data_IF_169451369104
#
_entry.id   IF_169451369104
#
_cell.length_a   1.000
_cell.length_b   1.000
_cell.length_c   1.000
_cell.angle_alpha   90.00
_cell.angle_beta   90.00
_cell.angle_gamma   90.00
#
_symmetry.space_group_name_H-M   'P 1'
#
loop_
_entity.id
_entity.type
_entity.pdbx_description
1 polymer ?
#
# COMPACT_ATOMS: atom_id res chain seq x y z
N UNK A 1 -7.63 1.97 -22.08
CA UNK A 1 -7.05 0.38 -22.01
C UNK A 1 -5.41 0.35 -21.35
N UNK A 2 -4.97 -0.51 -21.66
CA UNK A 2 -3.93 -1.20 -20.89
C UNK A 2 -3.19 -2.34 -21.81
N UNK A 3 -2.23 -2.00 -22.09
CA UNK A 3 -1.12 -2.84 -22.87
C UNK A 3 0.43 -3.11 -22.10
N UNK A 4 0.57 -4.43 -22.16
CA UNK A 4 2.07 -4.37 -21.29
C UNK A 4 2.58 -5.77 -21.51
N UNK A 5 3.98 -5.51 -21.33
CA UNK A 5 4.92 -6.98 -21.53
C UNK A 5 6.00 -6.71 -20.58
N UNK A 6 6.34 -8.11 -20.74
CA UNK A 6 7.61 -8.33 -19.52
C UNK A 6 8.25 -9.24 -20.26
N UNK A 7 10.04 -9.32 -20.64
CA UNK A 7 10.80 -10.42 -21.05
C UNK A 7 10.50 -11.58 -19.42
N UNK A 8 10.14 -12.85 -20.07
CA UNK A 8 10.35 -14.13 -19.24
C UNK A 8 10.67 -15.36 -20.37
N UNK A 9 11.88 -16.15 -20.08
CA UNK A 9 12.50 -17.18 -20.57
C UNK A 9 12.42 -18.27 -19.83
N UNK A 10 13.09 -17.92 -18.39
CA UNK A 10 12.42 -18.89 -17.34
C UNK A 10 12.78 -18.06 -16.11
N UNK A 11 12.90 -19.18 -15.01
CA UNK A 11 12.73 -18.53 -13.75
C UNK A 11 14.44 -18.55 -13.23
N UNK A 12 15.31 -19.12 -14.15
CA UNK A 12 16.51 -18.51 -14.06
C UNK A 12 16.79 -17.56 -14.76
N UNK A 13 16.35 -16.51 -15.24
CA UNK A 13 16.75 -15.01 -15.98
C UNK A 13 17.67 -14.57 -14.90
N UNK A 14 18.60 -13.84 -15.30
CA UNK A 14 19.51 -13.22 -14.50
C UNK A 14 19.16 -11.79 -14.43
N UNK A 15 17.86 -11.25 -15.81
CA UNK A 15 17.61 -10.03 -15.85
C UNK A 15 16.07 -9.85 -16.27
N UNK A 16 15.28 -8.90 -15.94
CA UNK A 16 14.22 -8.50 -16.04
C UNK A 16 13.70 -7.30 -16.95
N UNK A 17 13.53 -7.29 -17.84
CA UNK A 17 12.27 -5.76 -18.53
C UNK A 17 11.05 -5.99 -18.55
N UNK A 18 10.46 -4.82 -18.34
CA UNK A 18 9.06 -4.96 -17.87
C UNK A 18 8.54 -3.54 -18.38
N UNK A 19 7.48 -3.33 -18.97
CA UNK A 19 6.94 -2.27 -19.41
C UNK A 19 5.38 -2.31 -19.97
N UNK A 20 4.46 -1.35 -19.60
CA UNK A 20 3.44 -0.76 -20.62
C UNK A 20 2.84 0.41 -20.50
N UNK A 21 2.22 0.54 -21.72
CA UNK A 21 1.22 2.02 -21.87
C UNK A 21 -0.11 1.72 -21.65
N UNK A 22 -0.69 3.07 -21.00
CA UNK A 22 -1.85 3.08 -21.38
C UNK A 22 -2.63 4.23 -21.88
N UNK A 23 -3.61 4.39 -22.25
CA UNK A 23 -4.47 5.85 -22.75
C UNK A 23 -5.70 5.70 -21.55
N UNK A 24 -6.24 6.63 -21.28
CA UNK A 24 -7.58 6.74 -20.86
C UNK A 24 -8.33 7.17 -21.50
N UNK A 25 -9.55 6.93 -21.82
CA UNK A 25 -10.43 7.61 -22.88
C UNK A 25 -11.41 8.81 -22.55
N UNK A 26 -11.61 9.02 -20.90
CA UNK A 26 -12.37 9.63 -20.45
C UNK A 26 -11.58 11.19 -19.98
N UNK A 27 -10.11 10.80 -19.39
CA UNK A 27 -8.70 11.57 -19.40
C UNK A 27 -8.16 12.10 -20.70
N UNK A 28 -8.32 11.39 -21.40
CA UNK A 28 -7.38 11.59 -22.67
C UNK A 28 -5.80 11.58 -22.71
N UNK A 29 -5.38 11.02 -20.79
CA UNK A 29 -4.04 11.05 -20.80
C UNK A 29 -3.35 9.61 -20.92
N UNK A 30 -2.54 9.86 -21.60
CA UNK A 30 -1.14 8.84 -21.91
C UNK A 30 -0.28 8.39 -20.01
N UNK A 31 -0.21 6.84 -20.24
CA UNK A 31 0.21 6.67 -18.62
C UNK A 31 1.40 5.70 -19.45
N UNK A 32 2.21 5.75 -19.05
CA UNK A 32 3.29 4.23 -19.01
C UNK A 32 4.42 4.16 -17.64
N UNK A 33 4.84 2.54 -18.10
CA UNK A 33 6.00 2.64 -17.13
C UNK A 33 6.59 1.93 -17.60
N UNK A 34 8.21 1.98 -17.47
CA UNK A 34 9.08 0.72 -17.97
C UNK A 34 10.22 0.49 -16.65
N UNK A 35 10.74 -0.35 -16.61
CA UNK A 35 11.66 -1.05 -15.11
C UNK A 35 12.11 -1.92 -15.86
N UNK A 36 13.51 -2.01 -15.07
CA UNK A 36 14.48 -3.00 -15.44
C UNK A 36 15.21 -3.82 -14.50
N UNK A 37 15.67 -5.05 -13.70
CA UNK A 37 16.70 -5.00 -13.21
C UNK A 37 17.72 -6.21 -13.45
N UNK A 38 18.69 -6.24 -13.05
CA UNK A 38 19.94 -7.54 -13.46
C UNK A 38 20.33 -7.44 -12.35
N UNK A 39 20.72 -9.29 -11.74
CA UNK A 39 21.66 -10.12 -10.84
C UNK A 39 23.07 -9.90 -11.48
N UNK A 40 23.63 -9.20 -11.03
CA UNK A 40 25.13 -9.08 -11.06
C UNK A 40 26.03 -10.40 -10.95
N UNK A 41 25.65 -10.58 -9.51
CA UNK A 41 26.43 -11.77 -8.44
C UNK A 41 25.60 -12.23 -7.90
N UNK A 42 25.22 -13.46 -8.46
CA UNK A 42 24.44 -14.74 -7.32
C UNK A 42 24.54 -15.07 -6.55
N UNK A 43 25.67 -14.88 -5.71
CA UNK A 43 26.12 -15.63 -4.66
C UNK A 43 25.85 -14.46 -3.48
N UNK A 44 25.61 -13.14 -3.58
CA UNK A 44 25.04 -11.99 -2.58
C UNK A 44 23.77 -11.72 -3.09
N UNK A 45 23.55 -12.22 -4.66
CA UNK A 45 22.30 -11.75 -4.88
C UNK A 45 22.08 -10.12 -5.11
N UNK A 46 23.46 -9.38 -5.64
CA UNK A 46 23.42 -8.32 -6.19
C UNK A 46 22.63 -8.51 -7.26
N UNK A 47 21.85 -7.17 -7.22
CA UNK A 47 20.62 -7.15 -7.95
C UNK A 47 20.05 -5.52 -8.09
N UNK A 48 20.82 -4.85 -9.26
CA UNK A 48 20.64 -3.21 -9.94
C UNK A 48 19.21 -3.03 -10.16
N UNK A 49 18.56 -2.25 -10.19
CA UNK A 49 17.06 -2.00 -10.73
C UNK A 49 17.05 -0.50 -10.80
N UNK A 50 15.90 0.26 -12.45
CA UNK A 50 15.84 1.06 -12.60
C UNK A 50 14.16 0.81 -13.65
N UNK A 51 13.77 2.25 -13.16
CA UNK A 51 12.80 2.31 -13.87
C UNK A 51 12.17 3.79 -13.89
N UNK A 52 11.00 4.31 -14.95
CA UNK A 52 10.25 5.14 -15.18
C UNK A 52 9.25 4.47 -14.79
N UNK A 53 7.98 5.25 -14.03
CA UNK A 53 6.71 4.92 -14.56
C UNK A 53 6.07 6.52 -14.23
N UNK A 54 5.05 6.98 -15.61
CA UNK A 54 4.10 8.25 -15.36
C UNK A 54 2.60 7.32 -15.10
N UNK A 55 1.49 7.31 -13.96
CA UNK A 55 0.80 7.27 -14.26
C UNK A 55 0.38 8.00 -13.08
N UNK A 56 -1.74 7.67 -13.17
CA UNK A 56 -2.48 8.18 -12.07
C UNK A 56 -2.71 7.62 -11.22
N UNK A 57 -2.42 7.81 -9.82
CA UNK A 57 -2.91 6.51 -8.55
C UNK A 57 -3.09 7.42 -7.71
N UNK A 58 -3.93 6.67 -6.52
CA UNK A 58 -4.57 6.98 -5.76
C UNK A 58 -3.29 6.78 -4.63
N UNK A 59 -2.73 8.02 -3.74
CA UNK A 59 -1.50 7.81 -2.58
C UNK A 59 -2.22 6.97 -1.90
N UNK A 60 -1.80 6.26 -0.57
CA UNK A 60 -2.44 5.99 0.63
C UNK A 60 -3.17 4.22 0.59
N UNK A 61 -2.70 3.35 -0.61
CA UNK A 61 -3.23 2.24 -1.00
C UNK A 61 -2.82 1.10 0.49
N UNK A 62 -1.23 1.40 0.62
CA UNK A 62 -0.47 1.12 2.06
C UNK A 62 0.84 1.81 2.22
N UNK A 63 0.71 1.47 4.01
CA UNK A 63 1.09 2.03 4.81
C UNK A 63 3.18 2.18 4.64
N UNK A 64 3.40 0.88 4.44
CA UNK A 64 4.63 -0.26 3.87
C UNK A 64 5.04 -0.79 2.43
N UNK A 65 4.33 0.14 1.52
CA UNK A 65 4.66 -0.10 -0.23
C UNK A 65 6.57 0.20 -0.19
N UNK A 66 6.68 -1.30 -0.45
CA UNK A 66 8.10 -1.57 -1.05
C UNK A 66 7.60 -0.04 -2.49
N UNK A 67 8.47 1.16 -2.68
CA UNK A 67 8.71 1.72 -3.75
C UNK A 67 9.12 1.47 -5.48
N UNK A 68 8.54 -0.10 -5.73
CA UNK A 68 9.02 -0.82 -6.72
C UNK A 68 8.28 -0.05 -7.48
N UNK A 69 8.69 -0.14 -8.77
CA UNK A 69 8.45 1.10 -9.47
C UNK A 69 7.13 0.55 -10.77
N UNK A 70 6.69 -0.68 -10.82
CA UNK A 70 5.94 -1.05 -11.49
C UNK A 70 4.90 -1.89 -10.58
N UNK A 71 4.64 -1.92 -9.43
CA UNK A 71 4.03 -1.58 -8.24
C UNK A 71 2.76 -1.09 -8.68
N UNK A 72 1.41 -2.58 -8.66
CA UNK A 72 0.05 -2.11 -8.86
C UNK A 72 -0.28 -1.31 -7.72
N UNK A 73 -0.74 0.12 -8.04
CA UNK A 73 -2.13 0.51 -7.52
C UNK A 73 -3.53 0.19 -7.70
N UNK A 74 -3.87 -0.49 -6.58
CA UNK A 74 -5.45 -1.05 -6.83
C UNK A 74 -6.29 -0.12 -7.14
N UNK A 75 -6.03 0.59 -7.15
CA UNK A 75 -7.33 1.87 -7.56
C UNK A 75 -7.49 1.87 -9.41
N UNK A 76 -6.10 1.71 -10.02
CA UNK A 76 -6.29 1.68 -11.43
C UNK A 76 -6.86 0.23 -12.04
N UNK A 77 -7.56 -0.76 -11.26
CA UNK A 77 -7.39 -1.79 -12.08
C UNK A 77 -8.64 -2.61 -11.31
N UNK A 78 -9.96 -1.79 -10.63
CA UNK A 78 -10.85 -2.04 -10.07
C UNK A 78 -12.14 -1.23 -10.99
N UNK A 79 -13.02 -2.43 -11.57
CA UNK A 79 -14.28 -1.94 -12.50
C UNK A 79 -15.51 -1.06 -11.84
N UNK A 80 -15.30 -1.55 -10.30
CA UNK A 80 -16.43 -1.53 -9.16
C UNK A 80 -15.99 -0.44 -8.29
N UNK A 81 -16.38 0.54 -7.64
CA UNK A 81 -16.30 1.26 -6.28
C UNK A 81 -17.47 1.63 -6.10
N UNK A 82 -17.89 1.64 -4.68
CA UNK A 82 -18.69 2.12 -3.48
C UNK A 82 -18.80 3.48 -3.78
N UNK A 83 -17.81 4.39 -3.78
CA UNK A 83 -17.53 5.89 -3.59
C UNK A 83 -16.89 6.54 -4.67
N UNK A 84 -16.99 7.69 -4.58
CA UNK A 84 -15.98 8.49 -5.33
C UNK A 84 -14.59 7.92 -5.66
N UNK A 85 -14.19 7.88 -6.66
CA UNK A 85 -12.80 8.00 -7.14
C UNK A 85 -12.09 9.06 -7.64
N UNK A 86 -12.17 9.98 -7.11
CA UNK A 86 -11.99 11.52 -7.46
C UNK A 86 -10.66 12.05 -6.47
N UNK A 87 -9.83 11.17 -5.35
CA UNK A 87 -8.80 11.62 -4.85
C UNK A 87 -7.78 10.91 -5.67
N UNK A 88 -7.23 11.49 -6.75
CA UNK A 88 -6.36 10.66 -7.69
C UNK A 88 -5.41 11.53 -7.89
N UNK A 89 -3.87 11.39 -7.87
CA UNK A 89 -2.75 12.05 -8.17
C UNK A 89 -1.97 11.81 -8.92
N UNK A 90 -1.45 12.22 -10.14
CA UNK A 90 -0.64 12.30 -11.09
C UNK A 90 0.99 12.31 -10.78
N UNK A 91 1.07 10.83 -11.12
CA UNK A 91 2.51 10.48 -10.29
C UNK A 91 3.53 10.96 -11.17
N UNK A 92 4.58 11.19 -11.47
CA UNK A 92 5.83 10.50 -12.53
C UNK A 92 7.09 10.22 -11.48
N UNK A 93 7.17 8.95 -11.23
CA UNK A 93 8.36 8.46 -10.59
C UNK A 93 9.61 8.11 -11.23
N UNK A 94 10.48 7.95 -11.16
CA UNK A 94 12.21 7.62 -11.54
C UNK A 94 12.41 7.04 -10.27
N UNK A 95 12.90 5.42 -10.43
CA UNK A 95 13.82 4.95 -9.71
C UNK A 95 15.04 4.25 -10.02
N UNK A 96 15.65 4.60 -9.30
CA UNK A 96 17.39 3.96 -9.17
C UNK A 96 17.77 3.22 -8.21
N UNK A 97 18.18 1.62 -8.05
CA UNK A 97 18.21 1.28 -6.50
C UNK A 97 19.03 -0.19 -6.56
N UNK A 98 19.62 -0.56 -5.51
CA UNK A 98 20.79 -1.47 -5.98
C UNK A 98 20.13 -3.00 -4.52
N UNK A 99 20.50 -4.02 -4.47
CA UNK A 99 19.33 -4.86 -3.38
C UNK A 99 21.03 -5.67 -3.51
N UNK A 100 20.72 -6.51 -1.91
CA UNK A 100 22.06 -7.38 -1.37
C UNK A 100 21.31 -8.36 -0.82
N UNK A 101 21.51 -9.58 -0.88
CA UNK A 101 21.10 -10.62 0.29
C UNK A 101 22.82 -11.51 0.74
N UNK A 102 23.16 -10.48 2.02
CA UNK A 102 24.57 -11.00 2.09
C UNK A 102 24.48 -12.30 3.11
N UNK A 103 23.39 -12.77 3.89
CA UNK A 103 22.84 -13.67 4.52
C UNK A 103 21.55 -14.07 4.22
N UNK A 104 20.68 -15.50 3.98
CA UNK A 104 19.98 -15.92 3.39
C UNK A 104 18.87 -15.53 4.06
N UNK A 105 17.74 -14.41 3.21
CA UNK A 105 16.37 -14.13 3.85
C UNK A 105 17.12 -12.72 3.96
N UNK A 106 17.73 -12.54 4.36
CA UNK A 106 18.37 -10.85 4.74
C UNK A 106 18.30 -10.14 3.89
N UNK A 107 17.42 -9.13 3.22
CA UNK A 107 17.52 -8.24 1.90
C UNK A 107 18.18 -7.08 2.66
N UNK A 108 18.88 -6.28 1.86
CA UNK A 108 19.44 -4.72 1.96
C UNK A 108 19.01 -4.22 0.54
N UNK A 109 18.50 -3.04 0.80
CA UNK A 109 18.04 -2.24 -0.55
C UNK A 109 18.70 -0.88 -0.12
N UNK A 110 19.20 -0.28 -1.35
CA UNK A 110 19.50 1.52 -1.52
C UNK A 110 19.41 1.85 -2.42
N UNK A 111 18.41 2.56 -2.59
CA UNK A 111 18.18 3.53 -3.98
C UNK A 111 17.94 5.10 -3.79
N UNK A 112 17.75 5.47 -5.02
CA UNK A 112 17.33 7.20 -5.06
C UNK A 112 15.85 7.14 -5.88
N UNK A 113 15.10 8.02 -5.40
CA UNK A 113 13.84 7.80 -5.88
C UNK A 113 13.70 9.33 -5.99
N UNK A 114 13.26 9.49 -7.63
CA UNK A 114 12.75 11.09 -7.99
C UNK A 114 11.20 11.52 -8.30
N UNK A 115 10.51 11.89 -7.52
CA UNK A 115 8.97 12.01 -8.03
C UNK A 115 8.39 12.98 -8.21
N UNK A 116 7.59 13.60 -8.94
CA UNK A 116 6.87 14.88 -9.00
C UNK A 116 4.99 14.05 -9.28
N UNK A 117 4.45 14.81 -7.97
CA UNK A 117 2.99 14.77 -7.54
C UNK A 117 2.49 15.87 -7.75
N UNK A 118 1.19 15.91 -8.39
CA UNK A 118 0.28 16.90 -8.67
C UNK A 118 -0.99 16.33 -8.49
N UNK A 119 -2.63 16.95 -8.49
CA UNK A 119 -3.53 16.29 -8.39
C UNK A 119 -4.46 16.34 -10.10
N UNK A 120 -4.76 14.73 -9.68
CA UNK A 120 -4.98 14.57 -11.35
C UNK A 120 -6.35 15.43 -11.61
N UNK A 121 -7.20 15.61 -10.55
CA UNK A 121 -7.75 16.39 -10.57
C UNK A 121 -8.33 17.87 -9.84
N UNK A 122 -8.37 18.30 -9.91
CA UNK A 122 -8.01 19.97 -8.97
C UNK A 122 -9.25 20.24 -8.36
N UNK A 123 -9.96 20.36 -8.86
CA UNK A 123 -11.75 20.86 -8.81
C UNK A 123 -12.45 19.38 -8.02
N UNK A 124 -11.48 18.27 -7.41
CA UNK A 124 -12.44 17.84 -6.59
C UNK A 124 -11.12 16.82 -5.53
N UNK A 125 -9.75 17.54 -5.65
CA UNK A 125 -8.85 16.78 -5.02
C UNK A 125 -7.96 17.77 -4.94
N UNK A 126 -7.26 18.36 -4.35
CA UNK A 126 -6.04 19.43 -4.27
C UNK A 126 -4.83 18.78 -3.06
N UNK A 127 -3.69 19.17 -3.79
CA UNK A 127 -2.63 18.65 -3.33
C UNK A 127 -1.87 20.09 -2.68
N UNK A 128 -2.83 21.05 -3.18
CA UNK A 128 -2.01 22.28 -2.77
C UNK A 128 -1.17 22.39 -1.71
N UNK A 129 -0.38 22.96 -1.58
CA UNK A 129 0.63 23.65 -0.19
C UNK A 129 0.86 25.36 -0.04
N UNK A 130 1.61 25.39 1.40
CA UNK A 130 1.96 26.78 1.37
C UNK A 130 3.17 26.90 0.68
N UNK A 131 4.30 27.42 -0.24
CA UNK A 131 5.20 27.87 -0.59
C UNK A 131 5.40 29.37 -1.11
N UNK A 132 6.10 30.16 0.31
CA UNK A 132 6.22 31.13 -0.31
C UNK A 132 7.05 31.82 -1.33
N UNK A 133 7.93 31.12 -1.97
CA UNK A 133 8.75 31.52 -2.76
C UNK A 133 7.27 31.13 -4.25
N UNK A 134 6.53 30.71 -4.46
CA UNK A 134 5.54 30.69 -5.13
C UNK A 134 4.89 32.11 -5.18
N UNK A 135 3.78 32.80 -6.86
CA UNK A 135 3.76 33.69 -6.89
C UNK A 135 2.53 34.00 -5.90
N UNK A 136 2.01 33.15 -5.78
CA UNK A 136 0.38 33.22 -4.94
C UNK A 136 0.65 32.73 -3.52
N UNK A 137 1.69 32.33 -3.13
CA UNK A 137 2.02 31.94 -1.78
C UNK A 137 1.87 30.25 -2.09
N UNK A 138 0.86 29.89 -2.81
CA UNK A 138 0.55 28.15 -2.85
C UNK A 138 1.23 27.61 -3.89
N UNK A 139 1.67 26.80 -4.16
CA UNK A 139 2.12 25.70 -4.99
C UNK A 139 1.43 24.34 -4.94
N UNK A 140 1.18 23.82 -6.14
CA UNK A 140 0.33 22.55 -6.59
C UNK A 140 0.56 21.54 -6.59
N UNK A 141 1.99 21.19 -6.80
CA UNK A 141 3.25 20.31 -7.92
C UNK A 141 4.24 20.06 -6.62
N UNK A 142 4.30 18.81 -6.11
CA UNK A 142 5.50 18.57 -5.16
C UNK A 142 6.32 18.04 -6.13
N UNK A 143 7.32 18.18 -6.11
CA UNK A 143 8.85 17.93 -6.60
C UNK A 143 10.13 17.30 -5.68
N UNK A 144 10.13 16.17 -5.45
CA UNK A 144 11.06 15.34 -4.13
C UNK A 144 11.89 14.66 -4.76
N UNK A 145 13.16 14.85 -4.46
CA UNK A 145 14.40 13.73 -4.63
C UNK A 145 14.25 13.05 -2.86
N UNK A 146 14.16 11.62 -2.74
CA UNK A 146 14.54 10.82 -1.67
C UNK A 146 15.53 9.53 -1.96
N UNK A 147 16.31 9.57 -1.02
CA UNK A 147 17.07 8.54 -0.70
C UNK A 147 16.45 6.98 0.08
N UNK A 148 16.34 6.30 -0.04
CA UNK A 148 15.78 5.04 0.12
C UNK A 148 16.68 3.80 0.98
N UNK A 149 16.37 3.34 2.27
CA UNK A 149 17.54 2.35 2.61
C UNK A 149 16.14 1.52 3.23
N UNK A 150 16.08 0.15 2.83
CA UNK A 150 15.52 -1.02 2.68
C UNK A 150 15.99 -2.23 3.45
N UNK A 151 15.17 -2.60 4.80
CA UNK A 151 16.12 -3.83 5.13
C UNK A 151 14.75 -4.99 5.28
N UNK A 152 14.55 -5.81 4.73
CA UNK A 152 13.50 -7.24 5.21
C UNK A 152 14.35 -8.36 5.18
N UNK A 153 13.91 -8.58 6.41
CA UNK A 153 14.05 -10.15 7.11
C UNK A 153 12.95 -11.16 7.18
N UNK A 154 13.06 -12.35 6.29
CA UNK A 154 12.12 -13.25 6.05
C UNK A 154 12.44 -14.48 6.32
N UNK A 155 12.37 -14.66 7.81
CA UNK A 155 13.25 -15.90 8.59
C UNK A 155 12.24 -17.33 8.42
N UNK A 156 13.38 -18.68 7.83
CA UNK A 156 12.16 -19.55 7.44
C UNK A 156 11.76 -19.62 5.90
N UNK A 157 12.11 -18.20 5.02
CA UNK A 157 11.20 -18.76 3.94
C UNK A 157 12.48 -19.39 2.75
N UNK A 158 11.88 -20.22 1.85
CA UNK A 158 12.21 -21.29 1.35
C UNK A 158 11.81 -20.74 -0.18
N UNK A 159 12.65 -20.67 -1.15
CA UNK A 159 12.91 -20.16 -2.00
C UNK A 159 13.05 -20.89 -3.35
N UNK A 160 12.23 -21.03 -4.58
CA UNK A 160 12.99 -21.77 -5.88
C UNK A 160 13.35 -20.88 -7.10
N UNK A 161 14.31 -21.13 -7.72
CA UNK A 161 14.85 -20.79 -9.30
C UNK A 161 16.53 -20.13 -8.60
N UNK A 162 17.22 -19.80 -9.60
CA UNK A 162 18.40 -18.75 -9.70
C UNK A 162 18.46 -17.40 -9.99
N UNK A 163 17.06 -16.79 -11.01
CA UNK A 163 16.50 -15.93 -11.55
C UNK A 163 16.78 -14.58 -10.21
N UNK A 164 16.63 -13.53 -11.47
CA UNK A 164 16.88 -11.96 -10.55
C UNK A 164 15.87 -12.26 -9.70
N UNK A 165 14.53 -12.68 -10.26
CA UNK A 165 13.20 -12.96 -8.99
C UNK A 165 13.07 -14.79 -8.75
N UNK A 166 12.72 -14.81 -7.42
CA UNK A 166 12.62 -16.03 -7.06
C UNK A 166 11.66 -16.11 -6.81
N UNK A 167 10.94 -17.59 -6.72
CA UNK A 167 9.41 -18.19 -6.56
C UNK A 167 9.56 -18.53 -5.17
N UNK A 168 8.55 -18.31 -3.91
CA UNK A 168 7.93 -18.69 -2.47
C UNK A 168 7.75 -20.19 -3.14
N UNK A 169 8.38 -20.75 -1.72
CA UNK A 169 7.73 -22.11 -2.13
C UNK A 169 7.01 -22.47 -0.53
N UNK A 170 7.11 -22.02 0.57
CA UNK A 170 6.68 -21.71 1.93
C UNK A 170 5.71 -20.47 1.88
N UNK A 171 4.49 -20.15 2.44
CA UNK A 171 3.86 -18.70 2.92
C UNK A 171 4.03 -18.80 4.77
N UNK A 172 4.34 -19.78 5.22
CA UNK A 172 4.61 -19.68 6.82
C UNK A 172 5.69 -19.24 6.96
N UNK A 173 5.88 -18.21 7.18
CA UNK A 173 7.07 -17.59 7.39
C UNK A 173 6.52 -16.37 8.03
N UNK A 174 7.54 -15.45 9.07
CA UNK A 174 7.66 -14.18 9.14
C UNK A 174 8.32 -12.94 7.84
N UNK A 175 7.59 -11.63 7.96
CA UNK A 175 7.88 -10.65 6.81
C UNK A 175 8.25 -9.71 8.44
N UNK A 176 9.74 -9.08 8.72
CA UNK A 176 10.34 -8.28 9.11
C UNK A 176 10.53 -6.67 7.95
N UNK A 177 10.07 -5.64 8.22
CA UNK A 177 10.67 -4.53 7.15
C UNK A 177 10.91 -3.35 7.86
N UNK A 178 11.99 -2.94 7.91
CA UNK A 178 11.85 -1.57 8.14
C UNK A 178 12.78 -0.55 6.96
N UNK A 179 12.06 0.31 6.75
CA UNK A 179 12.40 1.06 5.42
C UNK A 179 12.75 2.44 6.18
N UNK A 180 14.21 3.09 5.56
CA UNK A 180 14.37 4.70 5.91
C UNK A 180 14.26 5.21 4.72
N UNK A 181 13.62 6.56 4.95
CA UNK A 181 13.62 7.65 3.55
C UNK A 181 14.00 8.92 3.95
N UNK A 182 15.32 9.51 3.56
CA UNK A 182 15.42 10.74 3.53
C UNK A 182 14.98 11.32 1.97
N UNK A 183 14.31 12.49 2.32
CA UNK A 183 13.79 13.68 1.01
C UNK A 183 14.81 14.54 1.40
N UNK A 184 15.44 15.32 0.86
CA UNK A 184 16.31 16.49 0.43
C UNK A 184 16.15 17.57 -0.56
N UNK A 185 15.90 18.59 0.18
CA UNK A 185 15.57 20.06 -0.85
C UNK A 185 16.89 20.42 -1.60
N UNK A 186 16.52 21.24 -2.30
CA UNK A 186 17.66 22.02 -3.46
C UNK A 186 18.34 20.85 -4.80
N UNK A 187 18.28 19.50 -4.48
CA UNK A 187 18.73 18.38 -5.18
C UNK A 187 17.66 17.99 -6.14
N UNK A 188 18.03 18.45 -7.78
CA UNK A 188 17.22 18.69 -8.73
C UNK A 188 15.73 19.19 -8.75
N UNK A 189 16.03 20.33 -8.12
CA UNK A 189 14.87 21.29 -7.48
C UNK A 189 13.77 20.68 -7.44
N UNK A 190 14.38 19.88 -5.69
CA UNK A 190 13.11 19.25 -4.67
C UNK A 190 12.67 20.24 -4.02
N UNK A 191 11.69 20.33 -3.61
CA UNK A 191 11.10 21.06 -2.26
C UNK A 191 11.12 20.64 -0.96
N UNK A 192 10.91 19.66 -0.42
CA UNK A 192 11.12 19.26 0.87
C UNK A 192 12.24 18.26 1.29
N UNK A 193 12.56 18.75 2.52
CA UNK A 193 13.61 18.42 4.03
C UNK A 193 13.42 17.51 5.05
N UNK A 194 12.99 16.23 4.52
CA UNK A 194 12.14 15.17 5.95
C UNK A 194 12.64 13.79 5.96
N UNK A 195 12.48 12.93 6.63
CA UNK A 195 12.97 11.55 7.21
C UNK A 195 11.95 10.99 7.63
N UNK A 196 12.06 9.67 7.24
CA UNK A 196 10.32 8.87 7.43
C UNK A 196 11.12 7.42 7.93
N UNK A 197 10.92 6.88 8.96
CA UNK A 197 10.79 5.83 9.41
C UNK A 197 9.62 4.88 9.40
N UNK A 198 9.55 3.83 8.73
CA UNK A 198 8.93 2.87 9.06
C UNK A 198 9.27 1.31 9.46
N UNK A 199 8.14 0.78 9.83
CA UNK A 199 8.49 -0.79 10.31
C UNK A 199 7.52 -1.15 10.03
N UNK A 200 7.38 -2.34 9.18
CA UNK A 200 5.92 -3.80 9.43
C UNK A 200 6.81 -5.08 9.96
N UNK A 201 6.12 -5.71 10.67
CA UNK A 201 5.97 -7.02 10.82
C UNK A 201 4.78 -7.70 10.36
N UNK A 202 4.58 -9.05 9.62
CA UNK A 202 3.83 -9.55 9.27
C UNK A 202 4.00 -11.15 9.70
N UNK A 203 3.25 -11.86 10.26
CA UNK A 203 3.46 -13.61 10.40
C UNK A 203 1.97 -14.07 10.28
N UNK A 204 1.98 -15.20 9.72
CA UNK A 204 1.00 -16.29 9.47
C UNK A 204 1.34 -17.14 10.75
N UNK A 205 0.40 -17.06 12.05
CA UNK A 205 0.12 -18.31 12.93
C UNK A 205 -0.64 -19.28 12.62
N UNK A 206 0.36 -20.44 12.84
CA UNK A 206 -0.67 -21.67 13.28
C UNK A 206 -1.16 -22.09 14.11
N UNK A 207 -2.35 -21.71 14.43
CA UNK A 207 -3.17 -21.89 15.89
C UNK A 207 -4.13 -23.36 16.06
N UNK A 208 -3.04 -24.48 15.75
CA UNK A 208 -3.26 -25.77 15.91
C UNK A 208 -4.91 -26.19 15.04
N UNK A 209 -5.04 -26.60 16.30
CA UNK A 209 -7.05 -27.36 16.18
C UNK A 209 -7.77 -25.52 15.66
N UNK A 210 -7.41 -24.41 15.71
CA UNK A 210 -8.40 -23.63 15.50
C UNK A 210 -8.35 -22.52 14.17
N UNK A 211 -6.86 -22.71 13.57
CA UNK A 211 -7.11 -21.65 12.23
C UNK A 211 -5.25 -21.40 11.83
N UNK A 212 -6.19 -20.69 11.13
CA UNK A 212 -4.84 -19.51 10.84
C UNK A 212 -5.10 -18.15 11.10
N UNK A 213 -4.11 -18.15 12.13
CA UNK A 213 -4.30 -16.39 12.17
C UNK A 213 -3.22 -15.49 12.16
N UNK A 214 -3.10 -14.17 10.39
CA UNK A 214 -2.74 -13.26 9.52
C UNK A 214 -2.23 -12.18 10.51
N UNK A 215 -1.44 -12.13 11.42
CA UNK A 215 -1.19 -10.44 11.98
C UNK A 215 -0.15 -9.90 11.01
N UNK A 216 -0.57 -8.65 11.08
CA UNK A 216 0.24 -7.55 10.59
C UNK A 216 0.27 -6.32 12.12
N UNK A 217 1.55 -5.83 11.76
CA UNK A 217 1.79 -4.42 12.44
C UNK A 217 2.51 -3.49 11.90
N UNK A 218 1.83 -2.40 11.43
CA UNK A 218 2.79 -1.60 10.44
C UNK A 218 2.84 -0.37 11.50
N UNK A 219 3.90 0.14 11.37
CA UNK A 219 4.46 1.59 12.27
C UNK A 219 4.90 2.50 11.84
N UNK A 220 5.00 3.74 11.57
CA UNK A 220 5.72 4.75 11.13
C UNK A 220 5.50 5.86 11.61
N UNK A 221 7.02 6.93 11.04
CA UNK A 221 7.02 8.65 11.78
C UNK A 221 7.74 8.93 10.74
N UNK A 222 7.24 10.43 10.24
CA UNK A 222 7.35 11.28 9.02
C UNK A 222 8.06 12.41 10.07
N UNK A 223 9.24 12.77 9.43
CA UNK A 223 10.23 14.08 10.43
C UNK A 223 10.26 15.22 9.64
N UNK A 224 9.99 15.90 10.32
CA UNK A 224 10.36 17.63 9.14
C UNK A 224 8.35 17.77 8.76
N UNK A 225 8.64 18.88 8.55
CA UNK A 225 6.78 19.56 7.55
C UNK A 225 7.09 19.31 6.41
N UNK A 226 5.83 18.62 6.35
CA UNK A 226 5.71 18.14 4.86
C UNK A 226 4.27 18.01 4.24
N UNK A 227 3.96 18.14 3.08
CA UNK A 227 2.61 18.65 2.28
C UNK A 227 1.81 16.95 2.43
N UNK A 228 0.73 17.25 2.16
CA UNK A 228 -0.15 16.06 1.98
C UNK A 228 0.36 14.97 1.44
N UNK A 229 0.59 15.23 0.19
CA UNK A 229 1.34 14.34 -0.96
C UNK A 229 2.33 13.38 -0.34
N UNK A 230 3.03 14.12 0.73
CA UNK A 230 4.29 13.06 1.38
C UNK A 230 3.72 12.70 2.35
N UNK A 231 2.83 12.76 3.28
CA UNK A 231 2.50 12.36 4.12
C UNK A 231 1.90 10.76 4.40
N UNK A 232 1.18 10.44 5.14
CA UNK A 232 0.89 8.73 5.83
C UNK A 232 -0.65 8.99 5.40
N UNK A 233 -1.39 8.33 4.57
CA UNK A 233 -2.30 7.80 4.37
C UNK A 233 -2.95 6.77 5.42
N UNK A 234 -4.11 6.42 6.25
CA UNK A 234 -4.46 5.61 6.52
C UNK A 234 -4.94 4.91 5.01
N UNK A 235 -4.63 3.46 4.86
CA UNK A 235 -5.76 3.27 3.55
C UNK A 235 -7.09 2.18 4.16
N UNK A 236 -7.75 3.43 3.04
CA UNK A 236 -9.29 2.87 3.52
C UNK A 236 -9.62 2.29 2.05
N UNK A 237 -10.27 1.83 1.85
CA UNK A 237 -11.24 0.65 0.71
C UNK A 237 -12.71 1.23 0.79
N UNK A 238 -12.83 1.83 -0.59
CA UNK A 238 -14.02 1.97 -0.84
C UNK A 238 -13.93 1.14 -1.79
N UNK A 239 -13.83 0.19 -2.50
CA UNK A 239 -14.02 -0.85 -3.18
C UNK A 239 -15.13 -2.14 -2.86
N UNK A 240 -15.83 -3.09 -3.51
CA UNK A 240 -16.64 -4.07 -3.41
C UNK A 240 -15.08 -5.27 -3.30
N UNK A 241 -14.11 -5.22 -3.70
CA UNK A 241 -13.17 -6.03 -3.35
C UNK A 241 -12.30 -5.94 -1.93
N UNK A 242 -11.98 -7.04 -1.30
CA UNK A 242 -11.70 -7.61 0.00
C UNK A 242 -9.90 -7.52 -0.14
N UNK A 243 -9.30 -6.63 0.48
CA UNK A 243 -7.75 -6.14 0.19
C UNK A 243 -7.11 -6.15 1.56
N UNK A 244 -6.19 -7.33 2.26
CA UNK A 244 -5.82 -6.91 2.90
C UNK A 244 -4.69 -5.81 3.23
N UNK A 245 -4.18 -5.56 4.37
CA UNK A 245 -3.76 -3.74 4.93
C UNK A 245 -4.85 -2.72 4.40
N UNK A 246 -6.20 -3.06 4.54
CA UNK A 246 -6.90 -2.12 4.52
C UNK A 246 -8.13 -1.77 5.16
N UNK A 247 -8.95 -0.41 4.84
CA UNK A 247 -9.96 -0.17 6.26
C UNK A 247 -11.23 -0.20 5.38
N UNK A 248 -12.24 -1.07 4.94
CA UNK A 248 -13.30 -0.86 4.20
C UNK A 248 -14.15 -0.13 4.57
N UNK A 249 -13.94 0.07 6.13
CA UNK A 249 -15.23 1.09 6.13
C UNK A 249 -14.41 2.57 6.13
N UNK A 250 -13.21 2.97 5.67
CA UNK A 250 -12.78 4.03 6.08
C UNK A 250 -12.48 4.40 4.17
N UNK A 251 -13.36 5.84 4.45
CA UNK A 251 -13.13 6.44 2.89
C UNK A 251 -11.86 6.94 2.80
N UNK A 252 -11.16 6.97 1.51
CA UNK A 252 -9.87 7.56 1.36
C UNK A 252 -9.56 8.70 1.79
N UNK A 253 -8.44 9.14 2.29
CA UNK A 253 -8.07 10.39 2.80
C UNK A 253 -8.74 10.19 3.95
N UNK A 254 -9.52 9.22 4.43
CA UNK A 254 -10.34 10.45 5.73
C UNK A 254 -9.65 10.63 7.47
N UNK A 255 -8.24 9.43 7.34
CA UNK A 255 -7.49 9.70 7.98
C UNK A 255 -5.85 10.21 6.95
N UNK A 256 -5.09 10.65 8.22
CA UNK A 256 -3.81 11.01 7.36
C UNK A 256 -3.03 11.72 8.65
N UNK A 257 -1.75 10.95 8.49
CA UNK A 257 -1.07 11.11 9.56
C UNK A 257 0.50 10.93 9.11
N UNK A 258 0.93 11.68 10.01
CA UNK A 258 2.89 11.52 10.15
C UNK A 258 3.30 10.71 11.00
N UNK A 259 3.05 10.16 12.25
CA UNK A 259 3.12 9.07 12.97
C UNK A 259 1.72 8.30 12.77
N UNK A 260 2.10 6.91 12.73
CA UNK A 260 0.92 5.98 13.19
C UNK A 260 1.31 4.56 13.50
N UNK A 261 0.46 3.86 13.96
CA UNK A 261 0.55 2.28 14.52
C UNK A 261 -0.77 2.04 14.12
N UNK A 262 -0.59 0.60 13.09
CA UNK A 262 -2.09 0.24 11.99
C UNK A 262 -1.75 -1.22 12.50
N UNK A 263 -2.61 -1.79 13.28
CA UNK A 263 -2.93 -3.27 13.70
C UNK A 263 -3.93 -4.19 12.53
N UNK A 264 -3.58 -4.90 12.16
CA UNK A 264 -4.57 -6.02 11.20
C UNK A 264 -4.41 -7.69 11.47
N UNK A 265 -5.35 -8.10 11.93
CA UNK A 265 -5.86 -9.47 12.19
C UNK A 265 -6.84 -9.96 11.78
N UNK A 266 -6.71 -10.73 10.82
CA UNK A 266 -7.48 -12.19 10.65
C UNK A 266 -7.40 -13.64 10.56
N UNK A 267 -8.26 -14.09 11.09
CA UNK A 267 -8.15 -15.46 11.46
C UNK A 267 -9.21 -16.26 10.57
N UNK A 268 -8.78 -17.46 9.81
CA UNK A 268 -9.09 -18.45 8.97
C UNK A 268 -9.38 -19.65 10.22
N UNK A 269 -10.82 -19.40 10.46
CA UNK A 269 -10.78 -21.07 11.25
C UNK A 269 -10.79 -22.56 10.47
N UNK A 270 -10.89 -22.62 9.14
CA UNK A 270 -10.77 -23.36 8.17
C UNK A 270 -11.84 -24.25 8.43
N UNK A 271 -13.55 -23.98 8.49
CA UNK A 271 -13.93 -24.37 8.21
C UNK A 271 -14.84 -25.08 9.95
N UNK A 272 -14.18 -24.95 10.41
CA UNK A 272 -14.22 -25.99 11.96
C UNK A 272 -15.47 -25.41 13.11
N UNK A 273 -15.76 -23.93 12.63
CA UNK A 273 -17.84 -23.72 13.41
C UNK A 273 -19.04 -24.48 12.19
N UNK A 274 -19.02 -23.97 11.61
CA UNK A 274 -19.65 -24.30 10.51
C UNK A 274 -19.95 -25.66 10.34
N UNK A 275 -18.38 -26.82 10.16
CA UNK A 275 -19.01 -28.14 10.31
C UNK A 275 -19.28 -28.57 11.43
N UNK A 276 -19.42 -28.08 12.92
CA UNK A 276 -20.07 -28.42 13.76
C UNK A 276 -21.96 -27.87 13.65
N UNK A 277 -21.99 -27.15 12.51
CA UNK A 277 -23.74 -27.26 12.39
C UNK A 277 -24.52 -28.20 11.54
N UNK A 278 -25.23 -28.94 11.78
CA UNK A 278 -25.87 -29.88 11.08
C UNK A 278 -26.59 -29.73 9.17
N UNK A 279 -26.19 -28.48 8.98
CA UNK A 279 -26.92 -28.19 7.97
C UNK A 279 -25.22 -27.29 6.91
N UNK A 280 -24.49 -26.51 7.60
CA UNK A 280 -23.16 -25.88 7.13
C UNK A 280 -22.77 -26.43 6.70
N UNK A 281 -22.72 -27.72 7.32
CA UNK A 281 -21.21 -28.82 7.53
C UNK A 281 -21.00 -29.27 5.55
N UNK A 282 -22.37 -28.92 5.30
CA UNK A 282 -22.51 -29.82 3.58
C UNK A 282 -21.83 -28.91 2.66
N UNK A 283 -21.94 -27.47 2.60
CA UNK A 283 -21.28 -26.11 2.26
C UNK A 283 -20.38 -26.09 2.32
N UNK A 284 -19.40 -27.17 2.67
CA UNK A 284 -17.99 -26.78 3.53
C UNK A 284 -17.59 -24.86 3.59
N UNK A 285 -18.28 -24.45 4.40
CA UNK A 285 -17.84 -23.09 3.81
C UNK A 285 -16.91 -22.89 5.36
N UNK A 286 -16.11 -21.90 5.30
CA UNK A 286 -14.97 -20.80 5.45
C UNK A 286 -15.47 -20.11 6.75
N UNK A 287 -15.26 -20.09 7.93
CA UNK A 287 -15.26 -18.51 8.47
C UNK A 287 -14.26 -17.67 8.65
N UNK A 288 -14.04 -16.56 8.46
CA UNK A 288 -12.65 -15.75 8.78
C UNK A 288 -13.30 -14.79 9.40
N UNK A 289 -12.69 -14.25 10.47
CA UNK A 289 -13.14 -12.67 11.32
C UNK A 289 -11.81 -11.81 11.20
N UNK A 290 -11.74 -10.88 11.21
CA UNK A 290 -10.79 -9.42 10.92
C UNK A 290 -11.48 -8.64 11.84
N UNK A 291 -10.10 -8.19 12.38
CA UNK A 291 -10.28 -6.88 13.33
C UNK A 291 -9.10 -5.91 12.95
N UNK A 292 -8.85 -4.74 12.53
CA UNK A 292 -8.27 -3.72 12.26
C UNK A 292 -8.11 -2.52 13.50
N UNK A 293 -6.94 -2.01 13.93
CA UNK A 293 -6.90 -1.30 14.14
C UNK A 293 -5.95 0.25 14.05
N UNK A 294 -6.61 1.49 13.84
CA UNK A 294 -5.12 2.69 13.77
C UNK A 294 -5.43 3.45 14.87
N UNK A 295 -4.17 4.01 15.24
CA UNK A 295 -3.81 5.00 15.75
C UNK A 295 -2.76 5.95 15.48
N UNK A 296 -3.13 7.19 15.52
CA UNK A 296 -1.89 7.95 14.27
C UNK A 296 -2.20 9.88 14.87
N UNK A 297 -1.02 10.45 14.60
CA UNK A 297 -1.29 11.60 15.20
C UNK A 297 -0.73 12.52 13.58
N UNK A 298 -1.19 14.06 13.78
CA UNK A 298 -0.54 14.78 12.79
C UNK A 298 -0.63 16.10 13.54
N UNK A 299 0.80 16.62 13.11
CA UNK A 299 1.62 17.43 13.63
C UNK A 299 0.90 19.24 12.74
N UNK A 300 0.82 19.74 14.02
CA UNK A 300 0.42 21.53 13.68
C UNK A 300 0.91 21.87 12.05
N UNK A 301 2.00 21.62 12.41
CA UNK A 301 3.23 22.02 11.12
C UNK A 301 2.87 21.80 9.49
N UNK A 302 2.23 20.45 9.64
CA UNK A 302 1.97 19.86 8.55
C UNK A 302 0.25 19.99 7.91
N UNK A 303 -0.49 20.65 9.13
CA UNK A 303 -1.51 21.12 9.33
C UNK A 303 -1.50 22.42 8.13
N UNK A 304 -0.69 23.08 9.04
CA UNK A 304 -0.46 24.82 8.63
C UNK A 304 -0.19 24.16 7.24
N UNK A 305 0.69 23.60 6.26
CA UNK A 305 1.60 23.50 5.51
C UNK A 305 0.50 23.11 4.16
N UNK A 306 -0.36 22.05 4.49
CA UNK A 306 -1.24 21.56 3.98
C UNK A 306 -2.61 21.90 4.23
N UNK A 307 -2.79 23.56 4.49
CA UNK A 307 -3.94 24.03 4.50
C UNK A 307 -5.04 24.07 3.18
N UNK A 308 -4.21 24.60 2.17
CA UNK A 308 -4.76 24.74 0.78
C UNK A 308 -5.45 23.22 -0.10
N UNK A 309 -5.27 22.40 0.82
CA UNK A 309 -5.89 21.38 0.52
C UNK A 309 -7.32 21.24 1.36
N UNK A 310 -7.25 21.57 2.26
CA UNK A 310 -8.29 21.52 3.77
C UNK A 310 -9.80 21.62 2.83
N UNK A 311 -9.60 22.00 1.91
CA UNK A 311 -11.09 22.25 0.87
C UNK A 311 -11.50 20.92 0.21
N UNK A 312 -10.64 20.22 0.09
CA UNK A 312 -10.96 18.72 -0.38
C UNK A 312 -10.88 17.63 0.60
N UNK A 313 -9.76 17.75 1.40
CA UNK A 313 -9.17 16.55 2.48
C UNK A 313 -9.03 16.94 3.51
N UNK A 314 -10.24 16.19 4.59
CA UNK A 314 -9.77 16.50 5.84
C UNK A 314 -8.79 16.45 6.61
N UNK A 315 -7.78 17.23 7.01
CA UNK A 315 -6.48 17.06 7.59
C UNK A 315 -6.85 16.49 9.10
N UNK A 316 -7.15 15.18 9.24
CA UNK A 316 -7.66 14.48 10.38
C UNK A 316 -6.87 13.45 10.54
N UNK A 317 -6.57 13.04 11.76
CA UNK A 317 -5.96 11.53 12.55
C UNK A 317 -6.63 11.39 14.07
N UNK A 318 -6.93 9.80 13.88
CA UNK A 318 -7.37 9.25 15.46
C UNK A 318 -5.86 9.10 16.26
N UNK A 319 -6.40 10.48 16.58
CA UNK A 319 -5.10 10.40 17.63
C UNK A 319 -5.76 10.40 19.46
N UNK A 320 -7.29 10.74 19.48
CA UNK A 320 -7.58 10.57 20.72
C UNK A 320 -8.06 9.47 20.93
N UNK A 321 -8.85 8.80 20.03
CA UNK A 321 -9.67 7.19 20.12
C UNK A 321 -8.51 6.45 19.28
N UNK A 322 -8.28 5.35 19.36
CA UNK A 322 -8.05 4.08 18.30
C UNK A 322 -8.75 3.79 17.39
N UNK A 323 -8.86 4.23 16.16
CA UNK A 323 -10.25 4.13 14.96
C UNK A 323 -9.58 2.03 15.25
N UNK A 324 -11.07 1.42 14.66
CA UNK A 324 -10.99 0.49 14.84
C UNK A 324 -12.01 0.25 14.26
N UNK A 325 -12.19 -1.02 13.61
CA UNK A 325 -13.20 -2.06 12.69
C UNK A 325 -13.14 -3.57 12.56
N UNK A 326 -13.90 -4.62 12.83
CA UNK A 326 -14.44 -5.84 12.83
C UNK A 326 -15.12 -6.28 11.75
N UNK A 327 -14.59 -7.62 10.72
CA UNK A 327 -15.70 -8.28 9.81
C UNK A 327 -15.66 -9.77 10.17
N UNK A 328 -16.67 -10.25 9.88
CA UNK A 328 -17.21 -11.74 9.74
C UNK A 328 -17.45 -12.02 8.24
N UNK A 329 -16.92 -13.26 7.89
CA UNK A 329 -16.44 -13.50 6.58
C UNK A 329 -16.92 -14.50 6.13
N UNK A 330 -17.50 -15.46 5.22
CA UNK A 330 -17.93 -16.33 4.31
C UNK A 330 -17.29 -17.08 3.26
N UNK A 331 -16.09 -17.53 3.54
CA UNK A 331 -15.17 -18.08 2.24
C UNK A 331 -15.63 -19.57 1.83
N UNK A 332 -15.51 -19.71 0.65
CA UNK A 332 -15.49 -21.29 -0.28
C UNK A 332 -16.85 -20.72 -0.79
N UNK A 333 -17.71 -20.36 -0.98
CA UNK A 333 -18.47 -19.98 -1.63
C UNK A 333 -18.52 -20.84 -2.99
N UNK A 334 -19.25 -21.57 -3.38
CA UNK A 334 -19.22 -22.25 -5.13
C UNK A 334 -17.37 -22.33 -4.75
N UNK A 335 -16.77 -22.57 -4.04
CA UNK A 335 -14.98 -22.88 -3.76
C UNK A 335 -14.17 -21.69 -4.22
N UNK A 336 -14.62 -20.44 -4.78
CA UNK A 336 -14.24 -19.53 -5.35
C UNK A 336 -14.57 -17.76 -4.72
N UNK A 337 -15.41 -18.22 -4.12
CA UNK A 337 -15.57 -16.68 -3.56
C UNK A 337 -15.59 -16.64 -1.70
N UNK A 338 -15.31 -15.93 -1.40
CA UNK A 338 -15.41 -15.30 -0.28
C UNK A 338 -16.20 -13.62 -0.26
N UNK A 339 -17.48 -13.34 0.95
CA UNK A 339 -17.68 -12.38 1.31
C UNK A 339 -17.34 -12.24 2.46
N UNK A 340 -16.92 -11.11 2.99
CA UNK A 340 -16.76 -10.26 4.30
C UNK A 340 -17.78 -9.31 4.52
N UNK A 341 -18.18 -9.28 5.84
CA UNK A 341 -19.36 -8.13 6.28
C UNK A 341 -18.07 -7.17 6.99
N UNK A 342 -18.14 -5.89 7.21
CA UNK A 342 -17.19 -5.20 7.54
C UNK A 342 -17.94 -4.28 8.72
N UNK A 343 -17.63 -4.06 9.67
CA UNK A 343 -18.68 -3.07 10.75
C UNK A 343 -17.62 -1.94 11.05
N UNK A 344 -17.82 -1.25 11.26
CA UNK A 344 -16.94 0.33 11.64
C UNK A 344 -17.23 0.38 13.39
N UNK A 345 -16.42 0.53 13.94
CA UNK A 345 -16.53 0.53 15.82
C UNK A 345 -16.71 1.83 16.50
N UNK A 346 -16.07 3.05 15.73
CA UNK A 346 -16.17 4.03 16.28
C UNK A 346 -15.77 5.17 14.97
N UNK A 347 -15.88 6.79 15.42
CA UNK A 347 -16.16 7.53 14.58
C UNK A 347 -17.60 7.46 13.64
N UNK A 348 -18.50 7.15 14.15
CA UNK A 348 -19.89 6.90 13.38
C UNK A 348 -20.55 8.31 12.85
N UNK A 349 -19.95 9.35 13.92
CA UNK A 349 -20.50 10.56 14.06
C UNK A 349 -19.36 11.14 12.63
N UNK A 350 -18.69 10.79 11.93
CA UNK A 350 -17.96 11.80 11.26
C UNK A 350 -18.90 11.72 9.82
N UNK A 351 -18.61 13.11 9.06
CA UNK A 351 -19.52 13.24 7.67
C UNK A 351 -19.18 11.99 7.28
N UNK A 352 -20.02 11.64 6.13
CA UNK A 352 -20.06 9.98 5.43
C UNK A 352 -19.37 8.89 5.99
N UNK A 353 -19.48 9.21 7.05
CA UNK A 353 -19.20 7.82 7.90
C UNK A 353 -19.96 6.63 7.44
N UNK A 354 -18.73 5.47 7.10
CA UNK A 354 -19.84 3.83 6.88
C UNK A 354 -19.76 3.40 7.80
N UNK A 355 -20.69 2.94 8.51
CA UNK A 355 -20.78 2.14 9.40
C UNK A 355 -20.82 0.87 9.15
N UNK A 356 -21.09 0.28 8.15
CA UNK A 356 -20.96 -1.51 7.40
C UNK A 356 -20.60 -1.55 6.01
N UNK A 357 -20.14 -1.95 5.82
CA UNK A 357 -19.65 -2.47 4.36
C UNK A 357 -19.35 -4.25 3.89
N UNK A 358 -20.13 -4.44 2.65
CA UNK A 358 -19.74 -5.82 2.13
C UNK A 358 -18.82 -5.51 0.99
N UNK A 359 -17.68 -6.70 1.16
CA UNK A 359 -16.67 -6.98 0.47
C UNK A 359 -16.72 -8.12 0.10
N UNK A 360 -16.11 -8.91 -1.37
CA UNK A 360 -15.93 -9.86 -1.70
C UNK A 360 -14.45 -9.84 -2.47
N UNK A 361 -13.94 -11.01 -2.47
CA UNK A 361 -12.77 -11.80 -3.09
C UNK A 361 -13.10 -13.35 -3.79
N UNK A 362 -12.35 -12.91 -4.91
CA UNK A 362 -12.17 -13.89 -5.52
C UNK A 362 -10.89 -14.76 -5.42
N UNK A 363 -11.24 -16.34 -5.27
CA UNK A 363 -9.69 -16.42 -4.68
C UNK A 363 -10.06 -18.27 -4.53
N UNK A 364 -9.48 -19.17 -4.94
CA UNK A 364 -9.32 -20.59 -4.13
C UNK A 364 -8.86 -20.90 -2.64
N UNK A 365 -9.55 -20.92 -1.99
CA UNK A 365 -9.56 -21.11 -0.21
C UNK A 365 -9.52 -22.67 -0.17
N UNK A 366 -8.65 -23.20 -0.22
CA UNK A 366 -8.06 -24.49 -0.53
C UNK A 366 -8.13 -24.99 1.54
#
# INVERSE_FOLDING_TARGET
IRAGARTYFGENDTWRLEGYTAYGFTDHKFKYGASGKVLLDPKSRLIVSGGNRRDIEQLGVSLTATQDVLGRSIASSSLVTVGANNRLTEINLSKLGVEIEPVTNFRIGLGGTFRTLASALPEAFSLDYVDPEAPTGIASTIRQFDFNALLIYTPGRKTIGYGVERRGINENYSTLLLNYTKGTDGIFGSDFNYSKLQFAYSQPWQVGGFGRLFSTLEIGKTFGAVPLGLLNVIPGNQTFFSNYGTFPNLDFYEFVTDTYVSLHLQHNFNGRLFARIPLLRKLNLREVIGLRGVWGQLSDENIALSAPATVSTPLQAPSDKVYYEYSVGIGNIFRILRIDFNFRGNYLDSPNARPFSITGTFGFDF
#
